data_IF_882501360624
#
_entry.id   IF_882501360624
#
_cell.length_a   1.000
_cell.length_b   1.000
_cell.length_c   1.000
_cell.angle_alpha   90.00
_cell.angle_beta   90.00
_cell.angle_gamma   90.00
#
_symmetry.space_group_name_H-M   'P 1'
#
loop_
_entity.id
_entity.type
_entity.pdbx_description
1 polymer ?
#
# COMPACT_ATOMS: atom_id res chain seq x y z
N UNK A 1 61.19 -8.02 -13.41
CA UNK A 1 60.25 -7.92 -12.52
C UNK A 1 59.41 -6.71 -12.91
N UNK A 2 58.03 -6.76 -12.42
CA UNK A 2 57.03 -6.10 -11.82
C UNK A 2 56.62 -4.72 -12.95
N UNK A 3 55.65 -4.56 -12.88
CA UNK A 3 54.09 -4.88 -12.30
C UNK A 3 52.41 -5.11 -13.29
N UNK A 4 51.79 -5.92 -13.01
CA UNK A 4 50.27 -5.58 -14.20
C UNK A 4 50.00 -4.71 -13.52
N UNK A 5 48.95 -3.88 -13.59
CA UNK A 5 48.24 -2.52 -13.31
C UNK A 5 46.99 -2.07 -14.33
N UNK A 6 46.26 -3.15 -14.65
CA UNK A 6 44.94 -2.85 -15.10
C UNK A 6 43.95 -2.31 -14.22
N UNK A 7 43.83 -1.09 -13.92
CA UNK A 7 42.66 -0.83 -12.82
C UNK A 7 40.62 -1.12 -13.40
N UNK A 8 40.35 -2.17 -13.56
CA UNK A 8 39.35 -2.57 -13.81
C UNK A 8 37.86 -1.55 -13.08
N UNK A 9 37.66 -0.22 -13.12
CA UNK A 9 37.09 0.32 -12.12
C UNK A 9 35.37 0.22 -12.83
N UNK A 10 35.00 -0.73 -11.76
CA UNK A 10 33.22 -1.43 -11.83
C UNK A 10 32.75 -0.49 -11.34
N UNK A 11 32.07 0.69 -11.91
CA UNK A 11 30.93 1.59 -11.80
C UNK A 11 29.79 0.29 -11.23
N UNK A 12 29.09 0.03 -9.84
CA UNK A 12 28.06 -0.43 -9.39
C UNK A 12 26.99 0.71 -9.57
N UNK A 13 26.77 1.14 -10.56
CA UNK A 13 25.06 1.83 -10.72
C UNK A 13 24.14 1.17 -9.74
N UNK A 14 23.86 2.04 -8.86
CA UNK A 14 23.02 1.52 -8.56
C UNK A 14 21.69 2.23 -8.45
N UNK A 15 21.27 1.25 -9.20
CA UNK A 15 19.88 1.61 -10.20
C UNK A 15 18.99 1.86 -8.53
N UNK A 16 18.65 2.80 -7.85
CA UNK A 16 17.48 2.73 -6.78
C UNK A 16 16.04 2.75 -7.68
N UNK A 17 16.01 1.50 -8.27
CA UNK A 17 14.28 1.28 -8.89
C UNK A 17 13.89 1.63 -7.87
N UNK A 18 12.90 2.61 -7.67
CA UNK A 18 11.79 2.88 -6.76
C UNK A 18 10.55 1.74 -7.39
N UNK A 19 10.74 1.13 -6.23
CA UNK A 19 9.72 -0.02 -6.62
C UNK A 19 8.34 0.38 -6.75
N UNK A 20 8.38 0.31 -8.65
CA UNK A 20 6.54 0.23 -8.98
C UNK A 20 5.54 -0.09 -7.86
N UNK A 21 4.39 0.46 -7.45
CA UNK A 21 3.72 0.00 -6.50
C UNK A 21 3.18 -1.13 -7.21
N UNK A 22 2.96 -2.58 -6.70
CA UNK A 22 3.06 -3.82 -7.53
C UNK A 22 1.45 -3.80 -7.76
N UNK A 23 0.69 -2.80 -7.57
CA UNK A 23 -0.66 -3.13 -7.84
C UNK A 23 -0.99 -1.74 -8.29
N UNK A 24 -0.73 -0.91 -8.90
CA UNK A 24 -1.20 0.37 -9.34
C UNK A 24 -2.00 0.14 -10.39
N UNK A 25 -2.91 0.63 -10.64
CA UNK A 25 -4.05 0.74 -11.81
C UNK A 25 -4.93 -0.50 -11.51
N UNK A 26 -4.71 -1.84 -10.50
CA UNK A 26 -5.72 -2.69 -10.68
C UNK A 26 -6.70 -2.19 -9.50
N UNK A 27 -7.78 -2.69 -9.61
CA UNK A 27 -8.77 -2.93 -8.67
C UNK A 27 -8.86 -3.65 -7.32
N UNK A 28 -9.40 -3.75 -6.66
CA UNK A 28 -9.37 -4.17 -5.41
C UNK A 28 -9.76 -5.60 -5.80
N UNK A 29 -10.78 -5.81 -6.22
CA UNK A 29 -11.42 -7.31 -7.08
C UNK A 29 -9.90 -8.30 -7.69
N UNK A 30 -9.62 -7.62 -8.60
CA UNK A 30 -8.56 -7.93 -9.35
C UNK A 30 -7.46 -8.41 -8.39
N UNK A 31 -7.08 -7.29 -7.55
CA UNK A 31 -6.12 -7.55 -6.72
C UNK A 31 -6.43 -8.81 -6.03
N UNK A 32 -7.60 -9.53 -5.10
CA UNK A 32 -7.71 -10.36 -4.83
C UNK A 32 -8.07 -11.60 -5.33
N UNK A 33 -7.71 -11.84 -7.24
CA UNK A 33 -7.96 -13.31 -7.56
C UNK A 33 -6.49 -13.38 -8.50
N UNK A 34 -5.80 -12.03 -8.17
CA UNK A 34 -4.38 -11.79 -9.08
C UNK A 34 -3.32 -13.17 -8.13
N UNK A 35 -3.03 -13.94 -8.84
CA UNK A 35 -2.15 -14.83 -8.01
C UNK A 35 -0.79 -14.74 -7.93
N UNK A 36 -0.41 -13.41 -8.39
CA UNK A 36 0.75 -12.54 -7.96
C UNK A 36 0.61 -12.11 -6.30
N UNK A 37 -0.87 -11.89 -5.72
CA UNK A 37 -0.90 -11.79 -4.73
C UNK A 37 -1.46 -12.89 -3.81
N UNK A 38 -0.86 -12.91 -2.88
CA UNK A 38 -2.32 -13.37 -1.28
C UNK A 38 -2.57 -12.60 -0.32
N UNK A 39 -3.69 -12.40 -0.60
CA UNK A 39 -5.26 -11.58 0.13
C UNK A 39 -5.87 -12.18 1.03
N UNK A 40 -5.18 -11.93 2.95
CA UNK A 40 -5.93 -12.38 3.69
C UNK A 40 -7.33 -11.78 3.29
N UNK A 41 -8.37 -12.79 4.18
CA UNK A 41 -9.85 -12.61 4.52
C UNK A 41 -9.82 -10.83 5.35
N UNK A 42 -10.77 -10.12 5.24
CA UNK A 42 -10.68 -8.98 5.46
C UNK A 42 -11.34 -8.98 6.94
N UNK A 43 -10.57 -8.44 7.91
CA UNK A 43 -11.44 -7.82 8.87
C UNK A 43 -11.76 -6.81 9.68
N UNK A 44 -12.37 -6.62 10.64
CA UNK A 44 -12.43 -5.13 11.24
C UNK A 44 -11.32 -4.55 11.11
N UNK A 45 -11.48 -3.37 10.80
CA UNK A 45 -9.97 -2.13 10.96
C UNK A 45 -10.05 -1.88 11.90
N UNK A 46 -8.95 -1.17 12.75
CA UNK A 46 -8.82 0.09 13.85
C UNK A 46 -7.73 0.62 12.98
N UNK A 47 -7.58 1.85 12.55
CA UNK A 47 -6.15 3.05 12.29
C UNK A 47 -6.16 3.40 13.46
N UNK A 48 -4.58 3.00 14.04
CA UNK A 48 -3.71 3.75 15.20
C UNK A 48 -3.96 4.55 14.93
N UNK A 49 -3.31 5.75 15.75
CA UNK A 49 -3.24 6.66 16.16
C UNK A 49 -1.74 7.87 15.19
N UNK A 50 -0.89 6.88 14.88
CA UNK A 50 0.39 7.13 14.20
C UNK A 50 0.01 7.08 12.75
N UNK A 51 -0.98 6.00 12.30
CA UNK A 51 -1.50 5.57 10.83
C UNK A 51 -2.20 6.70 10.53
N UNK A 52 -3.28 7.52 11.13
CA UNK A 52 -4.24 8.70 11.10
C UNK A 52 -2.98 9.74 10.44
N UNK A 53 -2.40 9.82 11.54
CA UNK A 53 -1.37 11.52 11.25
C UNK A 53 -0.66 10.87 10.13
N UNK A 54 -0.08 9.76 10.10
CA UNK A 54 0.87 9.94 8.98
C UNK A 54 -0.01 10.34 7.07
N UNK A 55 -0.83 9.59 7.52
CA UNK A 55 -2.39 9.92 6.39
C UNK A 55 -3.62 10.76 6.64
N UNK A 56 -2.95 11.84 7.16
CA UNK A 56 -4.28 12.79 7.39
C UNK A 56 -5.15 13.12 6.85
N UNK A 57 -4.28 13.37 5.51
CA UNK A 57 -5.21 14.18 4.01
C UNK A 57 -6.44 13.21 3.76
N UNK A 58 -5.46 12.02 3.84
CA UNK A 58 -6.83 10.99 3.39
C UNK A 58 -7.84 10.69 4.52
N UNK A 59 -7.46 9.87 5.88
CA UNK A 59 -8.55 10.47 7.57
C UNK A 59 -9.30 11.50 7.49
N UNK A 60 -8.74 12.97 7.28
CA UNK A 60 -9.42 13.47 7.84
C UNK A 60 -10.89 13.70 7.37
N UNK A 61 -11.11 13.90 6.43
CA UNK A 61 -12.56 13.56 5.93
C UNK A 61 -13.81 12.50 6.67
N UNK A 62 -13.15 11.34 6.81
CA UNK A 62 -14.04 10.15 7.28
C UNK A 62 -13.81 11.01 9.18
N UNK A 63 -13.45 11.85 9.94
CA UNK A 63 -13.75 11.99 10.84
C UNK A 63 -15.04 12.95 11.42
N UNK A 64 -15.39 13.31 9.86
CA UNK A 64 -16.60 14.18 9.85
C UNK A 64 -17.95 13.45 9.97
N UNK A 65 -17.70 12.42 9.71
CA UNK A 65 -19.17 11.55 9.55
C UNK A 65 -19.22 10.28 10.14
N UNK A 66 -18.59 10.84 11.89
CA UNK A 66 -18.61 9.88 12.81
C UNK A 66 -18.22 8.04 12.52
N UNK A 67 -17.54 8.01 11.50
CA UNK A 67 -17.15 6.92 10.93
C UNK A 67 -16.20 6.12 11.27
N UNK A 68 -15.84 6.89 13.12
CA UNK A 68 -14.34 6.06 13.62
C UNK A 68 -14.41 4.55 13.56
N UNK A 69 -13.81 3.75 13.23
CA UNK A 69 -13.46 1.92 13.30
C UNK A 69 -14.81 1.53 11.95
N UNK A 70 -15.05 2.11 11.05
CA UNK A 70 -15.93 1.97 10.05
C UNK A 70 -14.72 1.43 8.77
N UNK A 71 -14.16 0.38 9.30
CA UNK A 71 -12.82 -0.30 8.33
C UNK A 71 -12.72 -1.17 8.22
N UNK A 72 -12.57 -2.12 7.13
CA UNK A 72 -12.19 -3.45 7.07
C UNK A 72 -10.49 -3.16 6.44
N UNK A 73 -9.93 -4.64 6.93
CA UNK A 73 -8.46 -4.52 6.49
C UNK A 73 -7.96 -6.21 6.61
N UNK A 74 -6.82 -6.33 5.37
CA UNK A 74 -6.63 -7.57 4.99
C UNK A 74 -5.20 -7.45 4.85
N UNK A 75 -4.57 -8.07 4.68
CA UNK A 75 -2.92 -8.54 4.61
C UNK A 75 -3.03 -8.94 2.85
N UNK A 76 -2.06 -8.37 2.44
CA UNK A 76 -1.68 -8.40 1.01
C UNK A 76 0.00 -8.92 0.72
N UNK A 77 -0.04 -10.20 0.60
CA UNK A 77 1.31 -10.40 0.18
C UNK A 77 1.90 -10.53 -1.29
N UNK A 78 3.23 -9.83 -1.84
CA UNK A 78 3.30 -10.32 -2.75
C UNK A 78 4.42 -10.96 -3.00
N UNK A 79 4.01 -12.48 -3.91
CA UNK A 79 4.39 -13.37 -3.78
C UNK A 79 5.84 -13.61 -4.39
N UNK A 80 6.18 -13.10 -5.51
CA UNK A 80 7.86 -12.58 -6.27
C UNK A 80 8.41 -12.12 -5.23
N UNK A 81 8.33 -11.37 -4.74
CA UNK A 81 9.46 -10.27 -3.50
C UNK A 81 8.75 -10.90 -2.02
N UNK A 82 7.71 -11.26 -1.64
CA UNK A 82 7.73 -11.63 -0.08
C UNK A 82 7.44 -10.33 0.53
N UNK A 83 7.22 -8.99 0.04
CA UNK A 83 6.58 -7.94 0.15
C UNK A 83 5.28 -8.12 0.77
N UNK A 84 4.93 -7.25 2.20
CA UNK A 84 3.62 -7.61 2.43
C UNK A 84 3.30 -6.12 2.99
N UNK A 85 1.87 -5.78 2.54
CA UNK A 85 1.34 -4.74 2.69
C UNK A 85 -0.25 -5.02 3.70
N UNK A 86 -0.59 -3.69 4.31
CA UNK A 86 -1.70 -3.91 4.73
C UNK A 86 -2.91 -2.76 3.87
N UNK A 87 -3.55 -3.15 3.72
CA UNK A 87 -5.03 -2.62 3.32
C UNK A 87 -5.79 -1.62 4.28
N UNK A 88 -6.21 -0.54 4.45
CA UNK A 88 -7.50 -0.20 5.09
C UNK A 88 -8.73 0.61 4.22
N UNK A 89 -9.82 0.10 4.29
CA UNK A 89 -10.84 0.45 3.57
C UNK A 89 -12.07 0.83 3.67
N UNK A 90 -12.89 1.52 3.75
CA UNK A 90 -14.66 1.81 4.51
C UNK A 90 -15.62 1.11 3.72
N UNK A 91 -16.40 0.59 4.60
CA UNK A 91 -17.58 -0.02 4.24
C UNK A 91 -18.57 0.66 4.98
N UNK A 92 -18.61 1.51 5.18
CA UNK A 92 -20.01 2.48 5.50
C UNK A 92 -20.58 3.86 4.51
N UNK A 93 -20.97 3.33 3.62
CA UNK A 93 -21.60 4.40 2.59
C UNK A 93 -21.76 6.06 2.87
N UNK A 94 -22.60 6.49 4.23
CA UNK A 94 -22.52 7.65 4.72
C UNK A 94 -20.90 8.03 4.98
N UNK A 95 -19.84 7.11 5.13
CA UNK A 95 -18.31 7.72 5.20
C UNK A 95 -17.38 7.79 4.19
N UNK A 96 -18.04 7.34 2.92
CA UNK A 96 -17.12 7.35 1.59
C UNK A 96 -18.20 7.57 0.85
N UNK A 97 -19.73 8.07 0.32
CA UNK A 97 -20.49 8.49 -0.10
C UNK A 97 -20.94 7.43 -1.14
N UNK A 98 -20.86 6.26 -0.77
CA UNK A 98 -20.97 5.04 -1.56
C UNK A 98 -20.11 4.00 -2.23
N UNK A 99 -18.61 4.62 -2.06
CA UNK A 99 -17.56 4.21 -2.54
C UNK A 99 -16.72 3.76 -2.16
N UNK A 100 -15.97 2.31 -2.46
CA UNK A 100 -14.98 2.01 -1.48
C UNK A 100 -13.58 2.67 -1.38
N UNK A 101 -12.85 3.74 -0.50
CA UNK A 101 -12.13 4.24 -0.66
C UNK A 101 -11.16 3.74 0.49
N UNK A 102 -9.67 3.90 0.19
CA UNK A 102 -8.73 3.20 1.29
C UNK A 102 -7.45 3.66 0.91
N UNK A 103 -6.24 2.92 1.98
CA UNK A 103 -5.43 3.29 1.46
C UNK A 103 -4.40 2.00 1.74
N UNK A 104 -3.18 1.51 1.27
CA UNK A 104 -2.51 0.44 1.41
C UNK A 104 -0.89 0.95 1.68
N UNK A 105 -0.61 0.38 2.44
CA UNK A 105 0.38 0.60 3.52
C UNK A 105 1.31 -0.38 3.58
N UNK A 106 2.95 -0.44 3.65
CA UNK A 106 3.68 -1.22 3.43
C UNK A 106 3.93 -2.27 5.27
N UNK A 107 4.09 -3.18 5.85
CA UNK A 107 4.31 -3.58 6.87
C UNK A 107 5.24 -3.00 7.79
N UNK A 108 5.13 -2.85 8.77
CA UNK A 108 5.85 -1.83 9.95
C UNK A 108 5.95 -0.23 9.69
N UNK A 109 5.28 0.15 8.68
CA UNK A 109 5.22 1.33 8.10
C UNK A 109 3.90 2.29 8.38
N UNK A 110 3.73 3.28 8.59
CA UNK A 110 2.82 4.40 8.71
C UNK A 110 2.39 4.85 7.49
N UNK A 111 2.87 5.41 6.25
CA UNK A 111 3.04 5.88 5.26
C UNK A 111 2.53 5.33 4.38
N UNK A 112 1.23 5.68 3.22
CA UNK A 112 0.40 4.67 2.25
C UNK A 112 1.23 4.71 1.31
N UNK A 113 1.25 4.47 0.29
CA UNK A 113 2.16 4.24 -0.53
C UNK A 113 0.95 3.95 -2.14
N UNK A 114 0.10 3.82 -1.46
CA UNK A 114 -1.35 3.97 -2.70
C UNK A 114 -2.44 4.15 -2.06
N UNK A 115 -3.42 4.88 -2.59
CA UNK A 115 -4.56 4.95 -2.31
C UNK A 115 -5.69 3.75 -3.52
N UNK A 116 -6.51 3.60 -2.69
CA UNK A 116 -7.93 3.46 -3.69
C UNK A 116 -9.16 3.80 -3.39
N UNK A 117 -9.57 4.25 -4.52
CA UNK A 117 -10.80 5.41 -4.52
C UNK A 117 -11.58 4.84 -5.82
N UNK A 118 -12.43 4.66 -5.36
CA UNK A 118 -13.79 4.19 -6.52
C UNK A 118 -13.42 2.58 -6.60
N UNK A 119 -12.75 1.76 -5.80
CA UNK A 119 -12.56 0.36 -5.88
C UNK A 119 -10.88 0.56 -6.83
N UNK A 120 -10.74 1.27 -7.62
CA UNK A 120 -9.53 1.44 -8.30
C UNK A 120 -7.90 1.67 -7.46
N UNK A 121 -7.05 0.99 -7.59
CA UNK A 121 -5.79 1.65 -6.59
C UNK A 121 -4.57 2.19 -7.32
N UNK A 122 -4.08 3.75 -6.81
CA UNK A 122 -2.97 4.39 -7.34
C UNK A 122 -2.23 4.63 -6.93
N UNK A 123 -1.00 4.46 -6.55
CA UNK A 123 0.01 4.43 -6.10
C UNK A 123 0.75 5.74 -6.27
N UNK A 124 1.46 5.98 -5.35
CA UNK A 124 2.04 7.91 -5.08
C UNK A 124 3.38 7.72 -6.19
#
# INVERSE_FOLDING_TARGET
>A
MKLLGAALSILLYSSFSFAVCPFDGMYIYELKQDPRFVVTPETQGRITRDLFWANEKFFRDFTKYKCRGAYRTAQVKEVATGDVFTYYRTVIDACDGGNTVGVIVPKGRHKAIAEIGDSEIRCY
#
